data_IF_391647719429
#
_entry.id   IF_391647719429
#
_cell.length_a   1.000
_cell.length_b   1.000
_cell.length_c   1.000
_cell.angle_alpha   90.00
_cell.angle_beta   90.00
_cell.angle_gamma   90.00
#
_symmetry.space_group_name_H-M   'P 1'
#
loop_
_entity.id
_entity.type
_entity.pdbx_description
1 polymer ?
#
# COMPACT_ATOMS: atom_id res chain seq x y z
N UNK A 1 15.00 -29.84 8.00
CA UNK A 1 15.51 -30.72 9.30
C UNK A 1 15.30 -30.07 10.53
N UNK A 2 14.70 -30.74 11.43
CA UNK A 2 14.18 -29.95 12.81
C UNK A 2 15.58 -29.66 14.32
N UNK A 3 15.64 -28.28 14.31
CA UNK A 3 16.73 -28.47 15.37
C UNK A 3 16.88 -29.32 16.52
N UNK A 4 15.01 -29.39 17.15
CA UNK A 4 14.56 -29.45 17.96
C UNK A 4 15.19 -31.64 18.24
N UNK A 5 14.99 -32.28 17.14
CA UNK A 5 15.45 -33.45 16.91
C UNK A 5 16.83 -33.70 17.22
N UNK A 6 17.79 -32.92 16.57
CA UNK A 6 19.18 -33.06 16.87
C UNK A 6 19.60 -32.45 18.77
N UNK A 7 18.79 -31.52 19.12
CA UNK A 7 18.74 -31.65 20.29
C UNK A 7 18.59 -32.79 21.08
N UNK A 8 17.36 -33.10 21.19
CA UNK A 8 16.96 -34.55 21.67
C UNK A 8 18.08 -35.67 21.46
N UNK A 9 18.80 -36.01 20.36
CA UNK A 9 19.40 -37.02 20.06
C UNK A 9 21.16 -36.61 21.01
N UNK A 10 21.56 -35.23 21.36
CA UNK A 10 22.12 -35.03 22.00
C UNK A 10 22.38 -35.35 23.40
N UNK A 11 21.05 -34.75 24.08
CA UNK A 11 20.44 -35.02 24.90
C UNK A 11 20.18 -36.89 25.71
N UNK A 12 19.88 -37.92 24.36
CA UNK A 12 19.76 -39.08 24.66
C UNK A 12 21.27 -39.53 25.09
N UNK A 13 22.10 -39.20 24.14
CA UNK A 13 23.67 -39.72 23.98
C UNK A 13 24.26 -38.99 25.34
N UNK A 14 24.18 -37.63 26.09
CA UNK A 14 24.54 -37.52 27.26
C UNK A 14 23.66 -38.64 28.39
N UNK A 15 22.63 -38.54 28.53
CA UNK A 15 21.85 -39.38 29.64
C UNK A 15 22.18 -41.23 29.71
N UNK A 16 22.24 -41.87 28.70
CA UNK A 16 22.73 -43.17 28.25
C UNK A 16 23.99 -43.44 27.68
N UNK A 17 24.99 -44.00 28.65
CA UNK A 17 26.55 -44.47 28.54
C UNK A 17 26.70 -45.60 27.64
N UNK A 18 25.50 -46.10 27.05
CA UNK A 18 25.74 -47.12 25.91
C UNK A 18 25.32 -46.80 24.64
N UNK A 19 25.03 -45.66 24.40
CA UNK A 19 24.21 -44.91 22.86
C UNK A 19 25.44 -44.52 21.99
N UNK A 20 25.98 -45.06 21.18
CA UNK A 20 26.42 -44.52 19.92
C UNK A 20 26.40 -43.18 19.45
N UNK A 21 26.96 -42.32 18.94
CA UNK A 21 26.54 -41.28 17.79
C UNK A 21 25.93 -41.85 16.92
N UNK A 22 26.50 -43.12 16.08
CA UNK A 22 26.03 -43.46 14.68
C UNK A 22 24.20 -44.08 14.89
N UNK A 23 24.07 -44.46 16.38
CA UNK A 23 22.88 -45.15 16.97
C UNK A 23 22.19 -44.17 17.10
N UNK A 24 22.04 -42.83 17.27
CA UNK A 24 21.64 -42.40 17.72
C UNK A 24 21.30 -41.19 16.35
N UNK A 25 22.18 -40.74 15.75
CA UNK A 25 21.84 -40.82 14.24
C UNK A 25 21.04 -41.34 13.28
N UNK A 26 20.83 -42.60 13.70
CA UNK A 26 19.83 -43.91 13.27
C UNK A 26 18.60 -43.39 13.52
N UNK A 27 18.54 -43.61 15.21
CA UNK A 27 17.37 -43.42 16.08
C UNK A 27 16.19 -42.29 15.44
N UNK A 28 16.73 -40.79 15.21
CA UNK A 28 16.50 -39.95 15.31
C UNK A 28 16.97 -39.22 13.78
N UNK A 29 16.94 -40.39 13.04
CA UNK A 29 17.14 -40.35 11.25
C UNK A 29 17.94 -38.56 11.00
N UNK A 30 18.87 -38.81 11.84
CA UNK A 30 19.50 -37.51 11.37
C UNK A 30 20.71 -37.69 10.37
N UNK A 31 21.52 -37.08 9.58
CA UNK A 31 22.58 -37.40 8.90
C UNK A 31 23.81 -37.33 10.23
N UNK A 32 24.44 -38.65 10.28
CA UNK A 32 25.98 -38.93 10.92
C UNK A 32 26.51 -37.41 10.87
N UNK A 33 26.93 -37.48 9.93
CA UNK A 33 27.97 -35.61 10.36
C UNK A 33 27.12 -34.71 10.82
N UNK A 34 26.15 -34.55 10.82
CA UNK A 34 25.44 -33.13 11.23
C UNK A 34 25.48 -33.44 12.74
N UNK A 35 25.23 -34.24 13.01
CA UNK A 35 24.98 -34.95 14.87
C UNK A 35 26.44 -34.49 15.34
N UNK A 36 27.45 -35.12 14.89
CA UNK A 36 28.98 -34.89 15.07
C UNK A 36 29.34 -33.53 15.20
N UNK A 37 29.01 -32.50 14.30
CA UNK A 37 29.18 -31.18 14.06
C UNK A 37 28.46 -30.52 15.17
N UNK A 38 27.56 -30.74 15.48
CA UNK A 38 26.56 -30.23 16.45
C UNK A 38 27.42 -30.89 18.20
N UNK A 39 27.98 -32.26 18.21
CA UNK A 39 28.35 -32.06 19.54
C UNK A 39 29.70 -31.66 19.46
N UNK A 40 30.36 -31.26 18.65
CA UNK A 40 31.66 -30.54 18.53
C UNK A 40 31.48 -28.95 18.49
N UNK A 41 30.29 -28.77 18.66
CA UNK A 41 29.62 -27.27 18.84
C UNK A 41 29.51 -26.23 17.80
N UNK A 42 29.30 -26.57 16.48
CA UNK A 42 29.44 -25.65 15.43
C UNK A 42 27.56 -25.56 15.38
N UNK A 43 27.43 -24.20 15.39
CA UNK A 43 26.33 -23.36 15.52
C UNK A 43 25.34 -23.75 14.22
N UNK A 44 23.62 -23.57 14.36
CA UNK A 44 23.07 -23.67 13.11
C UNK A 44 23.28 -22.64 11.55
N UNK A 45 23.54 -22.88 10.61
CA UNK A 45 23.48 -21.74 9.78
C UNK A 45 21.99 -20.99 9.78
N UNK A 46 21.00 -22.18 10.00
CA UNK A 46 19.83 -21.78 10.11
C UNK A 46 19.57 -20.97 11.28
N UNK A 47 19.44 -19.50 10.82
CA UNK A 47 19.59 -18.30 12.34
C UNK A 47 20.45 -17.53 12.08
N UNK A 48 22.16 -18.27 11.65
CA UNK A 48 23.14 -17.22 11.87
C UNK A 48 23.25 -16.23 10.66
N UNK A 49 23.54 -15.26 10.93
CA UNK A 49 22.72 -14.03 10.15
C UNK A 49 24.00 -13.93 9.80
N UNK A 50 24.51 -13.64 8.29
CA UNK A 50 25.72 -13.56 7.46
C UNK A 50 26.14 -12.34 7.73
N UNK A 51 27.77 -12.90 7.95
CA UNK A 51 28.86 -12.24 8.18
C UNK A 51 28.56 -10.84 7.33
N UNK A 52 28.31 -11.11 6.40
CA UNK A 52 27.93 -9.95 5.20
C UNK A 52 27.14 -8.79 5.50
N UNK A 53 26.23 -8.90 6.45
CA UNK A 53 25.38 -8.05 7.11
C UNK A 53 26.15 -6.94 7.50
N UNK A 54 26.23 -5.91 6.77
CA UNK A 54 26.34 -4.60 7.15
C UNK A 54 26.39 -3.71 8.01
N UNK A 55 24.61 -3.75 8.37
CA UNK A 55 23.94 -2.99 9.47
C UNK A 55 24.20 -3.95 10.62
N UNK A 56 24.19 -3.42 11.93
CA UNK A 56 23.70 -4.15 13.33
C UNK A 56 22.41 -4.36 13.23
N UNK A 57 21.69 -5.44 14.14
CA UNK A 57 20.42 -5.50 14.67
C UNK A 57 20.10 -4.36 15.51
N UNK A 58 20.75 -3.53 15.68
CA UNK A 58 19.69 -2.78 16.94
C UNK A 58 19.90 -1.28 15.97
N UNK A 59 20.62 -0.70 14.72
CA UNK A 59 20.72 -0.12 14.27
C UNK A 59 19.05 0.34 13.12
N UNK A 60 19.28 -1.49 12.90
CA UNK A 60 18.02 -1.86 11.38
C UNK A 60 16.77 -1.54 12.92
N UNK A 61 16.93 -2.40 13.70
CA UNK A 61 15.80 -1.96 14.23
C UNK A 61 15.37 -0.29 15.09
N UNK A 62 16.34 0.26 15.17
CA UNK A 62 16.36 2.18 15.09
C UNK A 62 15.66 2.49 13.90
N UNK A 63 16.15 1.96 12.64
CA UNK A 63 15.48 2.47 11.67
C UNK A 63 14.25 2.27 11.37
N UNK A 64 13.71 0.61 11.81
CA UNK A 64 12.74 0.60 11.57
C UNK A 64 11.67 1.35 12.09
N UNK A 65 11.87 1.69 13.30
CA UNK A 65 11.12 2.43 14.46
C UNK A 65 10.93 3.69 14.23
N UNK A 66 12.03 4.52 13.36
CA UNK A 66 11.79 5.60 13.04
C UNK A 66 11.08 5.72 11.44
N UNK A 67 10.86 4.80 11.01
CA UNK A 67 10.21 4.50 9.96
C UNK A 67 8.62 4.74 10.05
N UNK A 68 8.27 3.83 11.05
CA UNK A 68 7.06 3.55 11.47
C UNK A 68 6.53 5.20 12.35
N UNK A 69 7.37 5.96 13.29
CA UNK A 69 7.44 7.05 13.62
C UNK A 69 7.06 8.23 12.39
N UNK A 70 7.96 8.01 11.79
CA UNK A 70 7.36 8.86 10.44
C UNK A 70 6.30 8.83 9.47
N UNK A 71 5.58 7.78 9.57
CA UNK A 71 4.92 7.26 8.76
C UNK A 71 3.67 7.93 9.82
N UNK A 72 3.56 7.44 11.08
CA UNK A 72 2.47 7.98 11.97
C UNK A 72 2.03 9.58 11.55
N UNK A 73 3.34 10.12 11.21
CA UNK A 73 3.21 11.54 11.28
C UNK A 73 2.56 12.22 10.09
N UNK A 74 2.46 11.39 8.96
CA UNK A 74 2.06 11.53 7.33
C UNK A 74 3.85 11.92 6.48
N UNK A 75 4.87 11.48 7.43
CA UNK A 75 6.00 12.08 6.44
C UNK A 75 6.55 10.38 6.06
N UNK A 76 5.66 9.60 5.63
CA UNK A 76 6.38 8.44 5.44
C UNK A 76 7.39 8.66 4.07
N UNK A 77 8.98 7.99 4.31
CA UNK A 77 10.10 8.21 3.85
C UNK A 77 9.95 7.46 2.34
N UNK A 78 10.83 8.10 1.32
CA UNK A 78 11.20 7.19 0.38
C UNK A 78 11.85 6.17 0.56
N UNK A 79 12.11 4.99 -0.62
CA UNK A 79 12.90 3.79 -0.73
C UNK A 79 14.70 4.54 -0.40
N UNK A 80 14.76 5.73 -1.46
CA UNK A 80 15.74 6.54 -0.88
C UNK A 80 16.37 6.65 0.02
N UNK A 81 15.43 7.57 0.95
CA UNK A 81 15.50 7.83 2.06
C UNK A 81 15.80 7.31 2.94
N UNK A 82 15.21 5.77 2.89
CA UNK A 82 15.72 4.77 3.81
C UNK A 82 17.20 4.01 3.68
N UNK A 83 17.40 4.26 1.88
CA UNK A 83 18.77 4.12 2.00
C UNK A 83 20.03 4.94 2.58
N UNK A 84 19.54 5.93 2.36
CA UNK A 84 20.48 7.70 2.90
C UNK A 84 20.93 7.65 4.34
N UNK A 85 19.59 7.60 4.90
CA UNK A 85 19.97 7.32 6.23
C UNK A 85 20.50 6.06 6.55
N UNK A 86 20.19 4.39 5.94
CA UNK A 86 21.41 3.81 6.10
C UNK A 86 22.39 3.77 6.03
N UNK A 87 22.79 4.43 5.13
CA UNK A 87 24.05 4.95 4.75
C UNK A 87 24.99 6.00 5.64
N UNK A 88 24.10 6.86 6.22
CA UNK A 88 24.46 7.86 7.37
C UNK A 88 25.12 7.04 8.58
N UNK A 89 24.54 6.13 8.67
CA UNK A 89 24.38 5.34 10.12
C UNK A 89 25.99 4.58 9.92
N UNK A 90 26.02 3.89 8.73
CA UNK A 90 27.06 3.36 8.06
C UNK A 90 28.47 4.14 8.56
N UNK A 91 28.34 5.28 7.74
CA UNK A 91 29.65 6.46 7.43
C UNK A 91 30.18 6.79 9.10
N UNK A 92 28.99 6.57 10.06
CA UNK A 92 29.38 7.59 10.99
C UNK A 92 30.06 6.24 11.80
N UNK A 93 30.51 5.07 11.54
CA UNK A 93 31.21 4.01 11.60
C UNK A 93 32.45 3.70 11.32
N UNK A 94 32.71 4.48 9.84
CA UNK A 94 33.61 4.19 9.09
C UNK A 94 33.57 2.67 8.19
N UNK A 95 31.53 2.38 7.81
CA UNK A 95 31.75 1.49 7.37
C UNK A 95 31.62 1.50 5.81
N UNK A 96 31.54 0.47 5.15
CA UNK A 96 31.14 0.65 3.39
C UNK A 96 29.50 1.13 3.17
N UNK A 97 28.94 1.75 2.37
CA UNK A 97 27.81 1.71 2.37
C UNK A 97 27.14 0.72 1.85
N UNK A 98 25.84 0.44 2.13
CA UNK A 98 24.99 -0.50 1.54
C UNK A 98 24.88 -0.73 -0.19
N UNK A 99 24.37 -1.43 -0.52
CA UNK A 99 23.81 -2.19 -1.79
C UNK A 99 22.69 -1.10 -2.51
N UNK A 100 22.92 -1.17 -3.71
CA UNK A 100 21.34 -0.63 -3.81
C UNK A 100 20.36 -1.69 -4.06
N UNK A 101 19.87 -2.81 -3.97
CA UNK A 101 19.09 -3.34 -3.68
C UNK A 101 18.54 -3.68 -2.17
N UNK A 102 19.23 -2.73 -1.07
CA UNK A 102 19.66 -3.20 0.14
C UNK A 102 18.11 -2.91 0.66
N UNK A 103 17.93 -1.56 0.59
CA UNK A 103 16.59 -0.72 1.18
C UNK A 103 14.94 -1.71 0.82
N UNK A 104 15.24 -1.88 -0.68
CA UNK A 104 14.09 -3.50 -1.17
C UNK A 104 14.22 -4.25 -0.06
N UNK A 105 14.88 -4.92 0.29
CA UNK A 105 15.25 -6.23 0.55
C UNK A 105 14.78 -5.75 2.27
N UNK A 106 15.34 -4.27 2.95
CA UNK A 106 15.35 -4.22 4.19
C UNK A 106 13.45 -3.72 4.49
N UNK A 107 12.94 -3.51 3.48
CA UNK A 107 11.53 -3.56 3.90
C UNK A 107 10.72 -4.96 3.77
N UNK A 108 11.46 -5.78 2.25
CA UNK A 108 10.85 -7.60 2.42
C UNK A 108 10.70 -8.36 3.54
N UNK A 109 12.09 -7.81 4.35
CA UNK A 109 12.45 -8.56 5.46
C UNK A 109 11.73 -8.06 6.59
N UNK A 110 10.41 -6.85 6.63
CA UNK A 110 9.60 -6.57 7.86
C UNK A 110 8.04 -6.21 7.11
N UNK A 111 7.25 -7.66 7.83
CA UNK A 111 5.73 -7.82 7.17
C UNK A 111 4.93 -6.53 8.07
N UNK A 112 5.56 -5.61 8.83
CA UNK A 112 4.81 -4.55 8.91
C UNK A 112 5.11 -3.05 8.19
N UNK A 113 6.12 -3.55 7.33
CA UNK A 113 6.40 -2.43 6.10
C UNK A 113 6.07 -2.83 4.70
N UNK A 114 5.43 -1.69 4.10
CA UNK A 114 4.87 -2.04 2.80
C UNK A 114 5.53 -0.89 1.85
N UNK A 115 5.62 -0.92 0.39
CA UNK A 115 5.40 -0.29 -0.22
C UNK A 115 4.62 0.35 -1.21
N UNK A 116 3.92 1.25 -1.16
CA UNK A 116 2.87 1.81 -1.84
C UNK A 116 3.22 3.23 -2.21
N UNK A 117 1.98 3.65 -3.22
CA UNK A 117 2.13 4.99 -3.88
C UNK A 117 1.68 5.98 -2.78
N UNK A 118 2.53 7.00 -2.88
CA UNK A 118 1.45 8.11 -2.35
C UNK A 118 0.64 8.91 -2.90
N UNK A 119 -0.64 8.84 -2.40
CA UNK A 119 -1.94 10.17 -2.90
C UNK A 119 -1.56 11.56 -2.71
N UNK A 120 -1.39 12.14 -3.82
CA UNK A 120 -1.40 14.07 -3.26
C UNK A 120 -2.47 14.10 -2.91
N UNK A 121 -2.61 14.64 -1.67
CA UNK A 121 -3.17 15.29 -0.54
C UNK A 121 -3.34 16.58 -0.52
N UNK A 122 -4.52 17.60 -0.28
CA UNK A 122 -4.58 18.57 -0.59
C UNK A 122 -4.36 19.06 1.45
N UNK A 123 -3.39 19.94 0.95
CA UNK A 123 -3.34 20.64 2.31
C UNK A 123 -4.37 21.38 3.40
N UNK A 124 -5.20 22.07 2.59
CA UNK A 124 -6.09 22.97 3.83
C UNK A 124 -7.50 21.47 4.25
N UNK A 125 -7.78 20.40 3.29
CA UNK A 125 -8.44 19.53 3.63
C UNK A 125 -7.54 18.78 4.68
N UNK A 126 -6.52 18.62 4.96
CA UNK A 126 -6.11 17.89 6.03
C UNK A 126 -6.04 18.95 6.88
N UNK A 127 -5.81 20.08 7.21
CA UNK A 127 -6.25 21.08 8.03
C UNK A 127 -7.81 21.53 8.33
N UNK A 128 -8.80 21.36 8.16
CA UNK A 128 -10.18 21.48 8.54
C UNK A 128 -10.58 19.85 8.16
N UNK A 129 -9.77 19.08 8.30
CA UNK A 129 -10.19 17.41 9.18
C UNK A 129 -9.69 17.96 10.62
N UNK A 130 -10.21 18.54 11.61
CA UNK A 130 -10.52 18.27 12.96
C UNK A 130 -11.73 16.98 13.04
N UNK A 131 -11.23 15.87 13.39
CA UNK A 131 -11.85 14.95 14.01
C UNK A 131 -13.11 15.33 15.34
N UNK A 132 -12.82 16.34 16.09
CA UNK A 132 -13.89 16.84 16.79
C UNK A 132 -15.08 17.21 16.16
N UNK A 133 -14.59 18.04 15.33
CA UNK A 133 -15.54 18.83 14.07
C UNK A 133 -15.93 17.89 13.47
N UNK A 134 -15.58 17.10 12.69
CA UNK A 134 -16.24 16.04 11.80
C UNK A 134 -17.64 15.44 12.97
N UNK A 135 -16.60 15.09 13.91
CA UNK A 135 -17.36 13.77 14.87
C UNK A 135 -19.13 14.96 15.24
N UNK A 136 -18.77 15.90 15.50
CA UNK A 136 -20.05 16.87 16.22
C UNK A 136 -20.95 17.21 15.19
N UNK A 137 -20.36 17.24 14.25
CA UNK A 137 -21.24 17.19 13.07
C UNK A 137 -21.97 15.94 12.64
N UNK A 138 -21.36 14.85 12.33
CA UNK A 138 -22.10 13.31 11.80
C UNK A 138 -23.16 13.28 13.30
N UNK A 139 -22.90 13.63 14.45
CA UNK A 139 -23.51 13.64 15.34
C UNK A 139 -25.02 14.41 15.80
N UNK A 140 -24.76 15.62 15.12
CA UNK A 140 -25.77 16.65 14.52
C UNK A 140 -26.36 16.34 13.75
N UNK A 141 -26.22 15.20 12.12
CA UNK A 141 -26.65 14.91 11.23
C UNK A 141 -27.89 13.62 11.91
N UNK A 142 -27.19 12.83 12.40
CA UNK A 142 -27.63 11.69 13.29
C UNK A 142 -28.84 12.06 13.74
N UNK A 143 -28.72 12.90 14.97
CA UNK A 143 -29.74 13.89 15.91
C UNK A 143 -31.04 14.30 14.98
N UNK A 144 -30.64 15.20 14.06
CA UNK A 144 -31.98 15.40 13.08
C UNK A 144 -32.27 14.07 12.33
N UNK A 145 -31.58 13.09 11.78
CA UNK A 145 -32.51 12.48 11.35
C UNK A 145 -33.21 11.61 11.96
N UNK A 146 -32.71 11.09 12.99
CA UNK A 146 -33.74 10.52 14.45
C UNK A 146 -35.08 11.72 14.89
N UNK A 147 -34.96 12.89 14.98
CA UNK A 147 -36.17 14.17 14.79
C UNK A 147 -36.45 13.67 14.08
N UNK A 148 -36.64 14.30 12.54
CA UNK A 148 -37.41 14.01 11.78
C UNK A 148 -37.70 13.40 10.94
N UNK A 149 -37.20 12.03 11.50
CA UNK A 149 -38.05 10.62 10.90
C UNK A 149 -36.94 10.57 9.81
N UNK A 150 -36.29 11.12 8.88
CA UNK A 150 -35.95 11.16 7.61
C UNK A 150 -34.75 9.67 7.23
N UNK A 151 -35.21 9.03 6.33
CA UNK A 151 -34.33 7.88 5.80
C UNK A 151 -33.77 8.08 4.74
N UNK A 152 -33.15 6.86 4.57
CA UNK A 152 -32.03 6.89 3.23
C UNK A 152 -32.58 7.11 2.07
N UNK A 153 -33.74 6.84 2.09
CA UNK A 153 -34.06 7.70 0.50
C UNK A 153 -34.42 8.90 0.34
N UNK A 154 -34.71 9.93 1.43
CA UNK A 154 -34.33 11.11 1.75
C UNK A 154 -32.80 11.94 1.52
N UNK A 155 -32.07 10.73 1.38
CA UNK A 155 -30.51 11.81 1.52
C UNK A 155 -30.44 11.18 0.20
N UNK A 156 -29.98 12.87 -0.36
CA UNK A 156 -29.88 13.21 -2.00
C UNK A 156 -27.92 13.34 -2.03
N UNK A 157 -27.09 12.54 -2.63
CA UNK A 157 -25.72 13.08 -3.14
C UNK A 157 -25.59 13.72 -4.37
N UNK A 158 -25.64 15.09 -4.36
CA UNK A 158 -25.57 15.50 -5.99
C UNK A 158 -23.76 16.26 -5.89
N UNK A 159 -23.60 15.82 -6.94
CA UNK A 159 -22.17 15.97 -7.68
C UNK A 159 -21.69 16.44 -9.52
N UNK A 160 -21.39 17.14 -9.71
CA UNK A 160 -20.70 17.38 -11.34
C UNK A 160 -19.14 16.77 -11.37
N UNK A 161 -19.25 16.34 -12.54
CA UNK A 161 -18.12 15.56 -13.28
C UNK A 161 -18.51 16.62 -14.21
N UNK A 162 -17.24 16.94 -15.17
CA UNK A 162 -17.21 17.50 -16.41
C UNK A 162 -16.16 16.62 -17.29
N UNK A 163 -16.95 16.11 -18.10
CA UNK A 163 -16.03 15.78 -19.40
C UNK A 163 -15.19 16.86 -20.72
N UNK A 164 -14.00 16.56 -20.81
CA UNK A 164 -13.32 17.19 -21.64
C UNK A 164 -13.66 16.49 -23.34
N UNK A 165 -14.43 17.12 -24.59
CA UNK A 165 -14.49 16.22 -24.94
C UNK A 165 -12.98 16.19 -26.39
N UNK A 166 -13.06 15.24 -26.80
CA UNK A 166 -11.44 15.20 -27.55
C UNK A 166 -10.11 14.89 -26.38
N UNK A 167 -10.17 14.39 -25.71
CA UNK A 167 -9.54 14.23 -24.90
C UNK A 167 -8.83 12.74 -24.47
N UNK A 168 -7.74 12.57 -25.67
CA UNK A 168 -7.65 11.00 -25.21
C UNK A 168 -6.24 10.78 -24.23
N UNK A 169 -6.89 9.61 -23.47
CA UNK A 169 -6.04 9.36 -22.37
C UNK A 169 -5.06 8.03 -22.73
N UNK A 170 -3.92 8.54 -22.12
CA UNK A 170 -3.19 6.64 -22.20
C UNK A 170 -3.89 5.48 -22.06
N UNK A 171 -3.95 4.87 -23.76
CA UNK A 171 -4.68 3.39 -22.97
C UNK A 171 -3.55 2.10 -23.60
N UNK A 172 -3.80 1.05 -23.58
CA UNK A 172 -2.87 0.01 -24.26
C UNK A 172 -3.42 0.01 -25.97
N UNK A 173 -2.33 -0.16 -26.98
CA UNK A 173 -3.12 0.01 -28.17
C UNK A 173 -2.29 -0.93 -28.56
N UNK A 174 -2.68 -2.03 -29.76
CA UNK A 174 -2.61 -2.99 -30.48
C UNK A 174 -1.87 -1.98 -31.99
N UNK A 175 -0.42 -2.13 -31.79
CA UNK A 175 0.48 -1.71 -32.77
C UNK A 175 1.14 -2.53 -33.66
N UNK A 176 1.98 -2.08 -34.67
CA UNK A 176 3.30 -2.64 -35.63
C UNK A 176 4.36 -3.18 -34.77
N UNK A 177 4.70 -4.19 -34.42
CA UNK A 177 5.47 -5.08 -33.70
C UNK A 177 7.56 -3.92 -33.92
N UNK A 178 7.16 -3.49 -35.47
CA UNK A 178 8.65 -2.75 -35.68
C UNK A 178 8.22 -1.28 -35.37
N UNK A 179 6.88 -0.68 -34.46
CA UNK A 179 7.01 0.74 -34.36
C UNK A 179 8.51 1.17 -32.82
N UNK A 180 8.91 2.06 -33.40
CA UNK A 180 9.67 2.73 -32.55
C UNK A 180 9.38 3.77 -31.76
N UNK A 181 9.67 3.93 -30.28
CA UNK A 181 8.34 4.84 -29.59
C UNK A 181 7.14 4.16 -29.52
N UNK A 182 5.98 5.24 -28.67
CA UNK A 182 5.00 5.58 -28.25
C UNK A 182 4.12 5.69 -29.44
N UNK A 183 2.84 4.85 -29.45
CA UNK A 183 2.15 5.08 -30.69
C UNK A 183 1.40 6.33 -30.25
N UNK A 184 1.14 7.13 -31.40
CA UNK A 184 0.33 8.19 -31.54
C UNK A 184 -1.01 8.52 -31.82
N UNK A 185 -2.21 8.53 -31.00
CA UNK A 185 -3.40 8.65 -31.73
C UNK A 185 -3.99 10.64 -31.67
N UNK A 186 -4.08 10.75 -32.42
CA UNK A 186 -4.37 11.73 -32.87
C UNK A 186 -5.33 12.77 -32.21
N UNK A 187 -5.29 13.67 -31.30
CA UNK A 187 -6.47 14.09 -30.68
C UNK A 187 -6.99 15.08 -31.78
N UNK A 188 -8.32 14.84 -31.55
CA UNK A 188 -9.00 16.26 -32.19
C UNK A 188 -9.19 17.54 -31.25
N UNK A 189 -8.55 18.21 -32.35
CA UNK A 189 -8.45 20.42 -31.23
C UNK A 189 -9.70 20.51 -30.78
N UNK A 190 -10.71 19.98 -30.67
CA UNK A 190 -11.90 20.95 -29.86
C UNK A 190 -11.44 19.98 -28.19
N UNK A 191 -11.99 21.00 -27.48
CA UNK A 191 -11.52 20.60 -26.11
C UNK A 191 -13.06 21.17 -24.93
N UNK A 192 -13.96 21.30 -26.18
CA UNK A 192 -14.88 21.57 -24.98
C UNK A 192 -15.25 20.96 -24.09
N UNK A 193 -15.48 21.59 -23.38
CA UNK A 193 -16.15 20.70 -21.82
C UNK A 193 -17.39 20.08 -21.77
N UNK A 194 -17.99 19.00 -21.34
CA UNK A 194 -19.71 18.93 -21.09
C UNK A 194 -19.56 18.56 -19.64
N UNK A 195 -20.39 19.20 -19.19
CA UNK A 195 -20.46 19.23 -17.51
C UNK A 195 -22.07 17.80 -16.97
N UNK A 196 -21.90 17.14 -16.36
CA UNK A 196 -22.68 16.21 -16.33
C UNK A 196 -22.84 16.50 -14.85
N UNK A 197 -24.43 16.58 -14.50
CA UNK A 197 -24.62 16.92 -12.83
C UNK A 197 -25.40 15.49 -12.69
N UNK A 198 -25.05 14.64 -12.03
CA UNK A 198 -25.22 13.25 -11.10
C UNK A 198 -25.64 13.48 -9.67
N UNK A 199 -27.32 13.25 -9.46
CA UNK A 199 -27.61 12.78 -8.25
C UNK A 199 -28.41 10.99 -7.93
N UNK A 200 -28.01 11.02 -6.90
CA UNK A 200 -28.24 9.66 -6.62
C UNK A 200 -28.95 9.52 -4.77
N UNK A 201 -29.66 9.15 -4.62
CA UNK A 201 -30.02 8.87 -2.97
C UNK A 201 -29.26 8.08 -2.43
N UNK A 202 -29.76 7.57 -0.73
CA UNK A 202 -29.22 6.78 -0.29
C UNK A 202 -29.99 4.89 -0.43
N UNK A 203 -31.02 4.99 -1.38
CA UNK A 203 -30.99 3.51 -1.78
C UNK A 203 -30.85 3.10 -3.19
N UNK A 204 -29.88 4.04 -3.79
CA UNK A 204 -29.45 4.08 -4.75
C UNK A 204 -30.57 4.21 -6.12
N UNK A 205 -31.48 5.29 -5.72
CA UNK A 205 -32.32 5.91 -6.90
C UNK A 205 -31.71 7.04 -7.72
N UNK A 206 -31.45 7.23 -8.93
CA UNK A 206 -31.13 8.30 -9.41
C UNK A 206 -32.03 9.34 -10.25
N UNK A 207 -31.83 10.89 -9.70
CA UNK A 207 -32.17 11.59 -10.85
C UNK A 207 -31.78 11.29 -11.95
N UNK A 208 -32.50 11.66 -13.39
CA UNK A 208 -32.11 11.70 -14.36
C UNK A 208 -30.83 12.95 -14.86
N UNK A 209 -30.18 12.25 -15.35
CA UNK A 209 -28.51 12.88 -15.03
C UNK A 209 -29.07 14.32 -16.31
N UNK A 210 -28.51 15.22 -15.70
CA UNK A 210 -28.62 16.49 -16.18
C UNK A 210 -27.29 16.80 -17.37
N UNK A 211 -27.19 17.13 -18.59
CA UNK A 211 -26.25 17.91 -19.53
C UNK A 211 -25.71 19.15 -19.71
N UNK A 212 -25.37 19.49 -19.65
CA UNK A 212 -24.56 21.13 -19.79
C UNK A 212 -23.79 20.77 -20.99
N UNK A 213 -24.27 20.99 -21.98
CA UNK A 213 -23.39 21.49 -23.31
C UNK A 213 -22.86 22.97 -23.27
N UNK A 214 -21.86 22.92 -24.19
CA UNK A 214 -21.60 24.30 -24.33
C UNK A 214 -22.48 24.37 -25.77
N UNK A 215 -23.29 25.16 -25.78
CA UNK A 215 -23.98 26.34 -26.83
C UNK A 215 -23.85 27.52 -27.11
N UNK A 216 -24.37 27.97 -28.45
CA UNK A 216 -23.87 29.81 -28.83
C UNK A 216 -25.39 30.32 -29.26
N UNK A 217 -26.32 28.81 -29.17
CA UNK A 217 -27.78 29.43 -29.41
C UNK A 217 -28.77 28.32 -28.60
N UNK A 218 -29.24 28.43 -27.60
CA UNK A 218 -30.17 28.11 -26.96
C UNK A 218 -31.56 27.65 -28.56
N UNK A 219 -31.45 26.18 -28.89
CA UNK A 219 -32.50 25.85 -29.51
C UNK A 219 -33.88 25.15 -28.49
N UNK A 220 -34.47 26.05 -28.44
CA UNK A 220 -36.22 25.81 -27.97
C UNK A 220 -36.79 24.21 -28.40
N UNK A 221 -36.62 23.75 -29.44
CA UNK A 221 -36.73 22.88 -30.06
C UNK A 221 -36.39 21.43 -29.55
N UNK A 222 -35.15 21.20 -28.96
CA UNK A 222 -34.56 20.30 -27.92
C UNK A 222 -35.40 19.75 -27.17
N UNK A 223 -36.34 20.58 -26.46
CA UNK A 223 -37.04 20.37 -25.14
C UNK A 223 -38.58 19.72 -25.43
N UNK A 224 -38.73 19.02 -25.17
CA UNK A 224 -40.88 19.06 -25.19
C UNK A 224 -40.89 19.44 -23.61
N UNK A 225 -42.11 19.92 -23.91
CA UNK A 225 -42.36 20.51 -22.52
C UNK A 225 -42.40 19.84 -21.22
N UNK A 226 -42.99 18.69 -21.80
CA UNK A 226 -43.47 17.99 -20.74
C UNK A 226 -42.69 16.79 -19.47
N UNK A 227 -41.11 17.48 -19.28
CA UNK A 227 -40.45 17.03 -18.59
C UNK A 227 -39.89 18.11 -17.31
N UNK A 228 -40.57 19.15 -17.68
CA UNK A 228 -40.61 20.39 -15.90
C UNK A 228 -41.67 20.23 -15.48
N UNK A 229 -41.28 19.60 -14.14
CA UNK A 229 -42.53 19.64 -13.40
C UNK A 229 -43.08 21.00 -12.80
N UNK A 230 -44.34 21.38 -13.50
CA UNK A 230 -44.91 22.47 -13.17
C UNK A 230 -45.07 22.56 -11.33
N UNK A 231 -44.63 24.02 -11.24
CA UNK A 231 -44.20 24.90 -10.06
C UNK A 231 -45.24 24.69 -8.68
#
# INVERSE_FOLDING_TARGET
MQESQINLAIQAIASSKKLSVRRAAKIYNIPHTTLIYRIAGRMPKAGSRSIHCKMMELEEKSLFQYIIDMDERGFSPRISDVEDIANYILETRGAKKVGKLWAYRFVKRYTELKMCFNRVYDFQRALYEDSELIERWFRLVSNMRAKYGILDCDFYNFDETGFMMGQISPYIVVTKADRYGKSKAIQPGNREWVTVIICIDGEGYNIPLFLIVKGEYHLSNWYTEDDLLYD
#
